data_IF_742449004610
#
_entry.id   IF_742449004610
#
_cell.length_a   1.000
_cell.length_b   1.000
_cell.length_c   1.000
_cell.angle_alpha   90.00
_cell.angle_beta   90.00
_cell.angle_gamma   90.00
#
_symmetry.space_group_name_H-M   'P 1'
#
loop_
_entity.id
_entity.type
_entity.pdbx_description
1 polymer ?
#
# COMPACT_ATOMS: atom_id res chain seq x y z
N UNK A 1 -13.45 10.99 -10.59
CA UNK A 1 -14.15 9.99 -11.31
C UNK A 1 -15.24 9.11 -10.03
N UNK A 2 -16.16 9.23 -10.22
CA UNK A 2 -17.13 8.24 -9.17
C UNK A 2 -17.34 6.89 -9.77
N UNK A 3 -17.61 6.12 -9.09
CA UNK A 3 -17.80 4.43 -9.51
C UNK A 3 -19.08 4.96 -10.78
N UNK A 4 -20.19 5.42 -10.16
CA UNK A 4 -21.18 5.17 -11.46
C UNK A 4 -20.67 6.10 -12.33
N UNK A 5 -20.26 7.06 -12.63
CA UNK A 5 -19.64 7.93 -13.41
C UNK A 5 -18.60 6.92 -14.48
N UNK A 6 -17.80 6.05 -14.00
CA UNK A 6 -16.79 5.18 -14.60
C UNK A 6 -17.78 3.82 -15.31
N UNK A 7 -18.76 3.29 -14.81
CA UNK A 7 -19.97 2.44 -14.94
C UNK A 7 -20.15 3.35 -16.32
N UNK A 8 -21.19 4.06 -16.32
CA UNK A 8 -21.86 5.01 -17.00
C UNK A 8 -20.56 5.06 -18.77
N UNK A 9 -19.20 5.47 -18.32
CA UNK A 9 -18.52 6.16 -19.55
C UNK A 9 -17.61 4.53 -20.23
N UNK A 10 -17.56 3.68 -19.49
CA UNK A 10 -17.39 2.17 -19.69
C UNK A 10 -18.51 1.64 -21.12
N UNK A 11 -19.72 2.23 -20.24
CA UNK A 11 -21.10 1.58 -21.22
C UNK A 11 -21.23 2.47 -22.53
N UNK A 12 -20.79 3.56 -22.30
CA UNK A 12 -20.71 4.56 -23.48
C UNK A 12 -19.79 4.35 -24.56
N UNK A 13 -18.55 4.47 -24.25
CA UNK A 13 -16.83 4.04 -25.22
C UNK A 13 -17.39 2.71 -25.67
N UNK A 14 -17.66 1.05 -25.12
CA UNK A 14 -18.31 0.28 -25.88
C UNK A 14 -19.48 0.38 -26.34
N UNK A 15 -20.65 1.10 -26.55
CA UNK A 15 -21.54 0.79 -26.84
C UNK A 15 -22.31 -0.37 -26.65
N UNK A 16 -22.45 -1.16 -25.42
CA UNK A 16 -22.88 -1.97 -24.91
C UNK A 16 -23.85 -1.78 -23.63
N UNK A 17 -25.08 -2.36 -24.15
CA UNK A 17 -25.48 -2.83 -22.68
C UNK A 17 -25.76 -3.05 -21.46
N UNK A 18 -26.64 -3.01 -20.43
CA UNK A 18 -26.10 -3.70 -19.03
C UNK A 18 -27.04 -5.15 -18.99
N UNK A 19 -26.88 -5.54 -20.43
CA UNK A 19 -27.78 -6.85 -20.24
C UNK A 19 -26.18 -7.82 -20.52
N UNK A 20 -25.32 -7.16 -21.13
CA UNK A 20 -23.75 -7.67 -21.20
C UNK A 20 -23.24 -7.74 -20.11
N UNK A 21 -23.52 -6.40 -19.60
CA UNK A 21 -22.29 -5.56 -18.63
C UNK A 21 -23.09 -5.54 -17.50
N UNK A 22 -23.31 -6.77 -16.32
CA UNK A 22 -23.58 -6.77 -15.52
C UNK A 22 -22.65 -6.28 -14.24
N UNK A 23 -23.18 -5.67 -13.18
CA UNK A 23 -22.74 -5.25 -12.27
C UNK A 23 -21.29 -5.82 -11.66
N UNK A 24 -21.32 -7.00 -11.44
CA UNK A 24 -20.27 -8.11 -11.23
C UNK A 24 -19.24 -8.07 -12.79
N UNK A 25 -19.54 -7.82 -13.42
CA UNK A 25 -18.58 -8.35 -14.72
C UNK A 25 -17.96 -6.68 -14.62
N UNK A 26 -18.40 -5.91 -14.26
CA UNK A 26 -17.73 -4.70 -14.26
C UNK A 26 -17.06 -4.07 -13.39
N UNK A 27 -17.25 -4.98 -11.89
CA UNK A 27 -17.11 -4.87 -11.07
C UNK A 27 -15.50 -5.17 -10.85
N UNK A 28 -15.42 -6.72 -11.32
CA UNK A 28 -14.12 -7.55 -11.97
C UNK A 28 -13.21 -6.54 -12.85
N UNK A 29 -13.64 -6.29 -13.70
CA UNK A 29 -13.08 -5.25 -15.03
C UNK A 29 -12.31 -4.25 -14.40
N UNK A 30 -13.36 -3.38 -13.18
CA UNK A 30 -12.79 -2.44 -12.38
C UNK A 30 -11.48 -2.66 -11.41
N UNK A 31 -11.45 -3.89 -10.60
CA UNK A 31 -10.67 -4.57 -10.01
C UNK A 31 -9.43 -5.10 -10.69
N UNK A 32 -9.58 -5.70 -11.70
CA UNK A 32 -8.40 -6.19 -12.45
C UNK A 32 -7.01 -4.67 -13.33
N UNK A 33 -8.16 -3.53 -13.76
CA UNK A 33 -7.91 -2.36 -13.74
C UNK A 33 -6.96 -1.55 -12.84
N UNK A 34 -7.49 -1.81 -11.69
CA UNK A 34 -6.96 -0.81 -10.42
C UNK A 34 -5.76 -1.66 -10.00
N UNK A 35 -5.61 -3.49 -10.01
CA UNK A 35 -4.42 -3.90 -9.40
C UNK A 35 -3.23 -3.73 -11.22
N UNK A 36 -3.60 -4.00 -12.39
CA UNK A 36 -2.70 -2.87 -13.25
C UNK A 36 -2.17 -2.05 -13.12
N UNK A 37 -2.74 -0.95 -12.44
CA UNK A 37 -2.37 0.21 -12.17
C UNK A 37 -1.30 0.37 -11.13
N UNK A 38 -1.81 -0.16 -10.00
CA UNK A 38 -1.07 -0.90 -8.80
C UNK A 38 0.35 -1.51 -9.32
N UNK A 39 0.31 -2.30 -10.71
CA UNK A 39 1.79 -2.66 -10.37
C UNK A 39 2.55 -2.11 -11.38
N UNK A 40 2.00 -0.78 -12.26
CA UNK A 40 2.79 -0.50 -12.97
C UNK A 40 3.04 1.27 -12.43
N UNK A 41 2.74 1.39 -11.33
CA UNK A 41 3.16 2.68 -10.58
C UNK A 41 3.37 2.16 -9.02
N UNK A 42 4.86 2.49 -9.01
CA UNK A 42 5.07 2.87 -7.26
C UNK A 42 4.38 3.98 -7.17
N UNK A 43 3.79 4.21 -6.16
CA UNK A 43 2.74 5.09 -5.91
C UNK A 43 3.09 5.05 -4.35
N UNK A 44 3.20 6.12 -3.88
CA UNK A 44 3.28 6.35 -1.92
C UNK A 44 2.30 7.05 -1.90
N UNK A 45 1.28 7.42 -2.51
CA UNK A 45 -0.34 7.48 -2.22
C UNK A 45 -1.34 6.99 -1.05
N UNK A 46 -0.82 5.62 -0.96
CA UNK A 46 -2.01 5.05 -0.29
C UNK A 46 -0.55 4.48 1.44
N UNK A 47 0.66 5.57 1.46
CA UNK A 47 1.17 5.57 3.23
C UNK A 47 0.34 5.18 3.86
N UNK A 48 0.41 5.15 4.81
CA UNK A 48 -0.14 5.16 6.34
C UNK A 48 0.73 4.84 7.72
N UNK A 49 0.23 5.77 8.35
CA UNK A 49 1.18 5.36 9.44
C UNK A 49 -0.10 5.27 10.56
N UNK A 50 0.17 4.18 11.43
CA UNK A 50 -0.34 3.42 12.37
C UNK A 50 0.26 3.09 13.80
N UNK A 51 -0.40 3.17 14.60
CA UNK A 51 0.02 3.25 15.87
C UNK A 51 -0.55 1.78 16.66
N UNK A 52 0.24 0.87 17.15
CA UNK A 52 -0.29 -0.39 18.08
C UNK A 52 0.66 0.14 19.32
N UNK A 53 0.13 -0.91 21.01
CA UNK A 53 0.87 -0.92 21.46
C UNK A 53 1.10 -2.59 22.17
N UNK A 54 2.71 -2.81 22.16
CA UNK A 54 3.10 -3.78 22.43
C UNK A 54 2.86 -3.80 23.78
N UNK A 55 2.22 -5.49 24.08
CA UNK A 55 2.28 -6.16 25.43
C UNK A 55 3.08 -6.57 25.76
N UNK A 56 3.48 -6.58 27.00
CA UNK A 56 4.42 -6.68 27.90
C UNK A 56 4.84 -8.40 28.05
N UNK A 57 5.79 -9.08 27.65
CA UNK A 57 6.02 -10.48 27.54
C UNK A 57 5.04 -11.29 26.30
N UNK A 58 5.11 -10.44 25.48
CA UNK A 58 4.16 -10.57 24.07
C UNK A 58 4.75 -9.93 22.78
N UNK A 59 5.42 -11.29 22.14
CA UNK A 59 6.13 -10.71 20.96
C UNK A 59 5.43 -10.55 19.64
N UNK A 60 4.16 -10.82 19.81
CA UNK A 60 3.49 -10.92 18.65
C UNK A 60 2.76 -9.33 18.25
N UNK A 61 2.48 -8.71 17.32
CA UNK A 61 1.01 -7.56 16.86
C UNK A 61 0.49 -8.07 15.84
N UNK A 62 -0.73 -7.69 16.11
CA UNK A 62 -1.46 -8.04 14.86
C UNK A 62 -0.69 -6.43 13.64
N UNK A 63 -1.22 -7.68 12.51
CA UNK A 63 -0.85 -6.49 11.30
C UNK A 63 -2.11 -6.02 10.96
N UNK A 64 -1.88 -4.52 10.64
CA UNK A 64 -2.78 -3.98 9.48
C UNK A 64 -3.46 -5.08 9.09
N UNK A 65 -4.46 -4.51 8.10
CA UNK A 65 -5.62 -5.67 7.22
C UNK A 65 -5.32 -4.05 6.34
N UNK A 66 -4.83 -5.41 5.23
CA UNK A 66 -4.45 -5.01 3.64
C UNK A 66 -2.89 -4.31 4.00
N UNK A 67 -2.43 -4.33 4.77
CA UNK A 67 -0.33 -4.01 4.49
C UNK A 67 0.11 -4.99 3.55
N UNK A 68 0.76 -3.76 2.71
CA UNK A 68 1.68 -5.00 1.49
C UNK A 68 2.93 -4.65 1.66
N UNK A 69 3.23 -3.89 2.24
CA UNK A 69 5.10 -3.38 2.40
C UNK A 69 5.15 -2.51 3.82
N UNK A 70 5.85 -2.93 4.61
CA UNK A 70 6.23 -1.82 6.04
C UNK A 70 7.60 -1.20 5.41
N UNK A 71 7.24 0.01 5.46
CA UNK A 71 8.81 0.98 4.85
C UNK A 71 9.62 1.18 6.10
N UNK A 72 8.85 1.48 7.01
CA UNK A 72 9.13 1.80 9.05
C UNK A 72 8.57 1.20 10.01
N UNK A 73 9.52 0.55 11.23
CA UNK A 73 8.86 0.46 11.91
C UNK A 73 9.54 1.18 13.53
N UNK A 74 8.83 1.72 14.20
CA UNK A 74 9.52 2.72 15.61
C UNK A 74 9.07 2.45 16.61
N UNK A 75 10.20 2.24 17.34
CA UNK A 75 9.10 2.27 19.00
C UNK A 75 9.33 3.73 20.01
N UNK A 76 7.70 4.11 20.17
CA UNK A 76 7.76 5.51 21.21
C UNK A 76 7.78 5.25 22.52
N UNK A 77 8.82 5.32 22.86
CA UNK A 77 9.00 5.16 24.50
C UNK A 77 8.36 6.09 25.27
N UNK A 78 7.33 5.66 25.54
CA UNK A 78 6.41 6.79 26.60
C UNK A 78 6.41 6.90 28.21
N UNK A 79 7.29 5.24 28.51
CA UNK A 79 7.28 4.91 30.24
C UNK A 79 9.23 4.95 30.38
N UNK A 80 9.20 6.01 31.30
CA UNK A 80 10.57 6.05 32.02
C UNK A 80 12.07 6.55 31.65
N UNK A 81 11.72 6.62 30.22
CA UNK A 81 13.30 7.65 30.01
C UNK A 81 13.44 8.71 30.34
N UNK A 82 14.57 9.38 30.89
CA UNK A 82 14.23 10.82 31.50
C UNK A 82 13.92 12.07 29.70
N UNK A 83 14.05 11.59 28.85
CA UNK A 83 13.05 11.74 27.82
C UNK A 83 12.08 11.22 27.33
N UNK A 84 10.75 11.76 27.08
CA UNK A 84 9.29 11.52 27.02
C UNK A 84 10.07 11.82 25.87
N UNK A 85 8.67 10.60 24.85
CA UNK A 85 8.90 10.03 23.64
C UNK A 85 10.06 9.65 22.52
N UNK A 86 11.30 9.18 23.33
CA UNK A 86 12.54 9.11 22.61
C UNK A 86 11.87 7.88 21.48
N UNK A 87 12.38 8.16 20.32
CA UNK A 87 11.84 6.92 19.37
C UNK A 87 12.78 6.57 18.81
N UNK A 88 12.70 4.81 18.66
CA UNK A 88 13.74 4.07 18.01
C UNK A 88 13.53 3.73 17.52
N UNK A 89 14.44 3.15 15.58
CA UNK A 89 13.71 2.49 14.56
C UNK A 89 13.85 1.23 15.43
N UNK A 90 12.87 -0.07 14.86
CA UNK A 90 13.60 -1.20 14.41
C UNK A 90 13.52 -1.66 13.31
N UNK A 91 14.86 -2.69 13.15
CA UNK A 91 15.82 -2.77 12.11
C UNK A 91 14.83 -4.00 11.57
N UNK A 92 14.40 -4.17 10.45
CA UNK A 92 14.06 -5.79 9.65
C UNK A 92 15.09 -6.70 9.61
N UNK A 93 14.57 -7.65 9.98
CA UNK A 93 15.12 -9.21 10.06
C UNK A 93 14.53 -10.18 9.67
N UNK A 94 14.97 -11.60 9.17
CA UNK A 94 14.06 -12.37 8.52
C UNK A 94 13.68 -13.28 9.88
N UNK A 95 12.78 -14.25 9.77
CA UNK A 95 11.47 -14.61 10.93
C UNK A 95 12.85 -16.06 11.43
N UNK A 96 13.61 -16.16 10.44
CA UNK A 96 14.70 -17.00 11.04
C UNK A 96 16.04 -16.32 12.03
N UNK A 97 16.32 -15.34 11.77
CA UNK A 97 17.05 -14.21 12.34
C UNK A 97 16.37 -14.33 13.77
N UNK A 98 15.09 -14.01 13.65
CA UNK A 98 14.37 -13.60 14.92
C UNK A 98 14.05 -15.01 16.02
N UNK A 99 14.07 -15.95 15.65
CA UNK A 99 14.01 -17.22 16.13
C UNK A 99 15.59 -17.81 16.91
N UNK A 100 16.73 -17.35 15.90
CA UNK A 100 18.11 -17.50 15.97
C UNK A 100 18.41 -16.46 17.44
N UNK A 101 18.11 -15.31 17.06
CA UNK A 101 18.18 -14.17 18.27
C UNK A 101 17.99 -14.03 19.51
N UNK A 102 16.77 -14.83 19.17
CA UNK A 102 15.74 -14.76 20.92
C UNK A 102 15.08 -15.66 20.87
N UNK A 103 16.19 -17.06 21.19
CA UNK A 103 15.72 -18.90 20.95
C UNK A 103 14.64 -18.75 22.68
N UNK A 104 15.26 -18.40 23.40
CA UNK A 104 14.71 -18.20 24.97
C UNK A 104 13.58 -17.12 25.16
N UNK A 105 12.94 -16.26 24.30
CA UNK A 105 12.41 -15.24 24.24
C UNK A 105 12.72 -14.36 25.47
N UNK A 106 13.87 -13.77 25.50
CA UNK A 106 14.46 -13.02 26.71
C UNK A 106 13.86 -11.40 26.32
N UNK A 107 13.18 -11.17 27.75
CA UNK A 107 12.60 -9.82 27.16
C UNK A 107 13.54 -8.66 27.48
N UNK A 108 13.06 -7.26 26.88
CA UNK A 108 13.94 -6.21 26.84
C UNK A 108 12.96 -5.50 25.95
N UNK A 109 13.71 -4.27 25.57
CA UNK A 109 13.33 -3.36 24.57
C UNK A 109 13.67 -3.52 23.01
N UNK A 110 12.46 -4.40 21.96
CA UNK A 110 12.53 -4.87 21.10
C UNK A 110 13.49 -3.66 20.08
N UNK A 111 14.58 -4.25 19.20
CA UNK A 111 15.17 -3.86 18.36
C UNK A 111 14.76 -3.99 16.72
N UNK A 112 14.36 -4.95 16.91
CA UNK A 112 13.96 -5.89 15.69
C UNK A 112 12.88 -6.27 15.29
N UNK A 113 12.08 -6.56 13.82
CA UNK A 113 10.77 -6.80 14.16
C UNK A 113 11.00 -7.52 12.10
N UNK A 114 9.74 -8.67 11.96
CA UNK A 114 9.66 -9.40 10.96
C UNK A 114 8.40 -9.22 10.88
N UNK A 115 8.35 -9.60 9.56
CA UNK A 115 6.55 -10.28 9.04
C UNK A 115 6.54 -11.51 9.54
N UNK A 116 5.81 -12.01 11.02
CA UNK A 116 5.67 -13.57 11.00
C UNK A 116 4.90 -14.24 9.75
N UNK A 117 3.66 -13.99 9.84
CA UNK A 117 2.74 -13.99 8.57
C UNK A 117 1.65 -13.00 8.25
N UNK A 118 0.40 -13.56 7.66
CA UNK A 118 -0.87 -12.79 7.14
C UNK A 118 -0.88 -11.60 8.36
N UNK A 119 -0.98 -12.04 9.53
CA UNK A 119 -1.53 -11.69 10.41
C UNK A 119 -0.55 -10.76 11.30
N UNK A 120 0.24 -11.39 11.70
CA UNK A 120 1.28 -11.15 12.62
C UNK A 120 2.57 -10.12 12.41
N UNK A 121 3.29 -9.61 13.10
CA UNK A 121 4.14 -9.13 13.10
C UNK A 121 5.66 -9.70 14.49
N UNK A 122 6.07 -9.77 14.44
CA UNK A 122 7.14 -10.20 15.80
C UNK A 122 8.10 -9.46 15.28
N UNK A 123 7.99 -9.45 17.42
CA UNK A 123 9.00 -7.72 17.34
C UNK A 123 9.97 -9.34 18.30
N UNK A 124 11.45 -8.72 18.44
CA UNK A 124 12.66 -8.95 19.38
C UNK A 124 13.70 -8.25 19.43
N UNK A 125 14.56 -7.91 21.10
CA UNK A 125 13.67 -9.43 22.34
C UNK A 125 12.45 -8.86 22.53
N UNK A 126 11.31 -10.09 22.93
CA UNK A 126 10.28 -9.73 23.99
C UNK A 126 10.00 -8.45 25.03
N UNK A 127 9.25 -7.86 24.04
CA UNK A 127 9.07 -6.00 25.31
C UNK A 127 8.85 -7.09 26.29
N UNK A 128 9.71 -5.86 27.42
CA UNK A 128 9.59 -6.23 29.16
C UNK A 128 8.66 -5.26 29.71
N UNK A 129 7.62 -4.26 28.87
CA UNK A 129 6.80 -2.77 29.27
C UNK A 129 6.10 -2.81 27.89
N UNK A 130 5.03 -2.25 28.09
CA UNK A 130 4.18 -1.62 27.33
C UNK A 130 4.72 -0.58 26.62
N UNK A 131 5.08 -0.98 25.01
CA UNK A 131 5.76 0.13 24.04
C UNK A 131 4.97 0.71 23.44
N UNK A 132 4.69 2.03 22.78
CA UNK A 132 4.21 2.12 21.56
C UNK A 132 4.67 1.41 20.28
N UNK A 133 4.62 0.96 18.96
CA UNK A 133 5.10 0.59 17.88
C UNK A 133 4.19 1.64 17.04
N UNK A 134 5.10 2.60 16.39
CA UNK A 134 4.28 3.26 15.29
C UNK A 134 5.24 2.54 14.01
N UNK A 135 3.96 1.78 13.02
CA UNK A 135 4.68 1.56 11.89
C UNK A 135 4.07 2.69 9.83
N UNK A 136 4.92 2.76 9.75
CA UNK A 136 5.04 3.35 8.10
C UNK A 136 4.58 2.40 7.03
N UNK A 137 3.42 2.18 6.41
CA UNK A 137 3.56 0.88 5.78
C UNK A 137 2.49 1.58 4.69
N UNK A 138 2.52 0.81 3.80
CA UNK A 138 1.70 0.77 2.45
C UNK A 138 0.85 -0.23 2.60
N UNK A 139 -0.33 0.37 2.05
CA UNK A 139 -1.95 0.23 2.53
C UNK A 139 -2.62 -0.24 0.79
N UNK A 140 -3.01 -1.53 0.86
CA UNK A 140 -3.94 -1.57 0.00
C UNK A 140 -5.02 -1.58 -0.13
N UNK A 141 -5.86 -0.24 -0.11
CA UNK A 141 -6.97 0.45 -0.44
C UNK A 141 -8.09 -0.32 -0.90
N UNK A 142 -8.99 -0.50 -0.04
CA UNK A 142 -10.28 -0.86 -0.40
C UNK A 142 -10.73 -0.26 -2.23
N UNK A 143 -10.70 -1.26 -3.52
CA UNK A 143 -10.96 -1.23 -4.54
C UNK A 143 -12.20 -0.17 -4.68
N UNK A 144 -12.16 0.89 -5.76
CA UNK A 144 -13.47 1.24 -5.99
C UNK A 144 -14.52 0.30 -6.47
N UNK A 145 -16.12 0.64 -5.68
CA UNK A 145 -17.38 0.10 -5.52
C UNK A 145 -18.35 1.02 -5.24
N UNK A 146 -19.44 0.39 -5.83
CA UNK A 146 -20.64 0.54 -5.09
C UNK A 146 -20.82 1.46 -3.83
N UNK A 147 -19.73 0.94 -2.56
CA UNK A 147 -19.84 0.88 -1.33
C UNK A 147 -18.82 1.94 -1.26
N UNK A 148 -17.56 1.51 -1.83
CA UNK A 148 -16.54 2.84 -2.14
C UNK A 148 -16.25 3.88 -3.34
N UNK A 149 -17.29 4.72 -3.47
CA UNK A 149 -17.43 5.30 -4.61
C UNK A 149 -16.16 6.11 -5.37
N UNK A 150 -15.49 6.48 -4.36
CA UNK A 150 -13.97 7.39 -4.87
C UNK A 150 -12.75 6.42 -4.28
N UNK A 151 -11.47 6.65 -4.96
CA UNK A 151 -10.55 5.86 -4.76
C UNK A 151 -9.42 6.97 -4.67
N UNK A 152 -8.08 6.68 -4.38
CA UNK A 152 -6.95 8.09 -5.01
C UNK A 152 -6.63 7.48 -6.33
N UNK A 153 -6.68 6.59 -7.13
CA UNK A 153 -6.91 6.63 -8.52
C UNK A 153 -7.51 7.26 -9.27
N UNK A 154 -9.23 6.78 -8.30
CA UNK A 154 -10.39 7.02 -9.41
C UNK A 154 -10.82 8.76 -9.08
N UNK A 155 -10.42 9.41 -8.54
CA UNK A 155 -10.43 11.48 -8.58
C UNK A 155 -8.32 11.20 -9.38
N UNK A 156 -7.64 11.25 -8.53
CA UNK A 156 -6.37 11.70 -9.20
C UNK A 156 -5.75 11.12 -10.87
N UNK A 157 -6.16 10.01 -11.22
CA UNK A 157 -5.69 9.14 -12.35
C UNK A 157 -6.90 8.69 -12.95
N UNK A 158 -7.84 9.46 -13.38
CA UNK A 158 -9.39 8.90 -14.19
C UNK A 158 -9.10 8.63 -15.50
N UNK A 159 -8.21 9.16 -16.04
CA UNK A 159 -8.79 8.77 -17.52
C UNK A 159 -7.52 7.47 -17.46
N UNK A 160 -6.48 7.15 -17.30
CA UNK A 160 -5.92 5.93 -16.91
C UNK A 160 -6.65 4.87 -16.69
N UNK A 161 -7.27 5.14 -15.93
CA UNK A 161 -8.11 4.35 -15.03
C UNK A 161 -9.23 3.67 -15.84
N UNK A 162 -9.61 5.04 -16.65
CA UNK A 162 -10.65 4.85 -17.60
C UNK A 162 -10.40 3.51 -18.99
N UNK A 163 -8.89 3.98 -19.33
CA UNK A 163 -8.55 3.22 -20.57
C UNK A 163 -8.32 2.22 -19.99
N UNK A 164 -7.55 1.52 -18.61
CA UNK A 164 -7.31 0.49 -17.75
C UNK A 164 -8.71 -0.35 -18.44
N UNK A 165 -9.80 0.09 -17.33
CA UNK A 165 -11.13 -0.41 -17.85
C UNK A 165 -11.30 -0.79 -19.41
N UNK A 166 -11.54 0.07 -20.02
CA UNK A 166 -11.26 -0.32 -21.78
C UNK A 166 -10.85 -1.17 -22.38
N UNK A 167 -9.51 -1.21 -21.93
CA UNK A 167 -9.03 -2.81 -22.51
C UNK A 167 -9.11 -4.04 -21.93
N UNK A 168 -9.36 -3.96 -20.84
CA UNK A 168 -9.85 -4.95 -19.93
C UNK A 168 -11.81 -5.60 -20.04
N UNK A 169 -11.90 -4.32 -20.49
CA UNK A 169 -13.99 -4.44 -21.42
C UNK A 169 -13.86 -5.01 -22.93
N UNK A 170 -13.14 -4.24 -23.53
CA UNK A 170 -12.88 -4.64 -24.86
C UNK A 170 -11.86 -6.20 -25.37
N UNK A 171 -11.56 -6.36 -24.07
CA UNK A 171 -10.91 -8.11 -24.31
C UNK A 171 -11.99 -9.26 -23.96
N UNK A 172 -12.87 -8.47 -22.71
CA UNK A 172 -14.11 -9.49 -22.58
C UNK A 172 -14.97 -9.59 -23.88
N UNK A 173 -15.09 -8.43 -24.42
CA UNK A 173 -16.06 -8.30 -25.57
C UNK A 173 -15.33 -9.16 -26.66
N UNK A 174 -14.12 -9.41 -27.01
CA UNK A 174 -13.37 -10.12 -27.76
C UNK A 174 -13.74 -8.79 -29.37
N UNK A 175 -13.29 -7.36 -28.57
CA UNK A 175 -13.60 -6.41 -29.91
C UNK A 175 -12.33 -6.53 -29.99
N UNK A 176 -12.60 -5.22 -30.95
CA UNK A 176 -11.73 -5.45 -32.15
C UNK A 176 -10.15 -5.00 -31.77
N UNK A 177 -9.03 -5.56 -33.11
CA UNK A 177 -7.89 -5.52 -31.89
C UNK A 177 -7.21 -4.49 -32.29
N UNK A 178 -7.32 -3.17 -33.67
CA UNK A 178 -7.50 -2.07 -33.42
C UNK A 178 -7.75 -1.22 -31.98
N UNK A 179 -8.80 -1.12 -31.77
CA UNK A 179 -9.38 -0.66 -30.44
C UNK A 179 -8.59 -0.87 -29.35
N UNK A 180 -8.23 -2.42 -29.18
CA UNK A 180 -7.31 -2.49 -27.69
C UNK A 180 -5.59 -2.04 -28.08
N UNK A 181 -5.19 -1.89 -29.34
CA UNK A 181 -4.18 -1.44 -29.38
C UNK A 181 -4.31 0.12 -29.45
N UNK A 182 -5.30 1.20 -29.66
CA UNK A 182 -5.60 1.94 -29.20
C UNK A 182 -5.22 2.26 -27.88
N UNK A 183 -6.17 1.96 -26.87
CA UNK A 183 -6.71 1.88 -25.77
C UNK A 183 -5.40 1.86 -25.21
N UNK A 184 -4.66 0.42 -25.36
CA UNK A 184 -3.01 0.07 -25.02
C UNK A 184 -2.08 1.44 -25.09
N UNK A 185 -2.00 1.84 -26.12
CA UNK A 185 -1.49 3.11 -26.11
C UNK A 185 -1.60 4.41 -25.84
N UNK A 186 -2.82 4.63 -25.41
CA UNK A 186 -3.80 5.54 -24.52
C UNK A 186 -3.32 5.38 -23.09
N UNK A 187 -3.41 4.32 -22.62
CA UNK A 187 -2.73 3.72 -21.28
C UNK A 187 -1.09 4.22 -21.28
N UNK A 188 -0.67 3.50 -21.61
CA UNK A 188 1.17 4.01 -21.71
C UNK A 188 1.16 5.27 -21.59
N UNK A 189 0.86 5.42 -22.33
CA UNK A 189 0.95 7.72 -22.77
C UNK A 189 0.80 8.35 -21.15
N UNK A 190 -0.45 7.74 -20.74
CA UNK A 190 -0.94 8.76 -19.49
C UNK A 190 -0.46 8.37 -18.19
N UNK A 191 0.35 6.82 -18.29
CA UNK A 191 0.57 6.36 -17.02
C UNK A 191 2.37 6.55 -17.21
N UNK A 192 3.01 6.88 -18.05
CA UNK A 192 3.76 7.07 -17.99
C UNK A 192 4.24 8.97 -17.62
N UNK A 193 3.19 9.82 -17.78
CA UNK A 193 3.05 11.03 -17.09
C UNK A 193 2.75 11.00 -16.14
N UNK A 194 1.98 10.31 -15.59
CA UNK A 194 1.91 9.91 -13.81
C UNK A 194 2.87 9.60 -13.36
N UNK A 195 3.53 8.25 -13.69
CA UNK A 195 4.90 8.17 -12.95
C UNK A 195 5.70 8.88 -12.92
N UNK A 196 6.25 9.74 -13.90
CA UNK A 196 6.65 11.25 -13.26
C UNK A 196 6.12 12.45 -12.04
N UNK A 197 5.31 12.32 -12.84
CA UNK A 197 4.27 12.89 -11.39
C UNK A 197 4.63 12.28 -9.92
N UNK A 198 4.13 11.25 -9.91
CA UNK A 198 4.87 10.38 -8.57
C UNK A 198 5.93 10.61 -7.90
N UNK A 199 6.81 10.59 -9.00
CA UNK A 199 8.48 10.72 -8.97
C UNK A 199 8.88 11.31 -7.98
N UNK A 200 8.29 12.62 -8.78
CA UNK A 200 8.43 14.12 -8.20
C UNK A 200 7.52 14.62 -6.81
N UNK A 201 6.92 14.15 -6.62
CA UNK A 201 6.19 13.66 -5.23
C UNK A 201 7.44 12.87 -3.86
N UNK A 202 7.98 12.16 -4.47
CA UNK A 202 9.05 11.59 -4.06
C UNK A 202 10.31 12.74 -3.54
N UNK A 203 10.37 13.54 -2.62
CA UNK A 203 11.23 14.35 -2.21
C UNK A 203 12.55 12.63 -2.17
N UNK A 204 13.79 13.05 -2.86
CA UNK A 204 15.15 12.60 -2.23
C UNK A 204 15.61 12.76 -0.99
N UNK A 205 15.49 12.55 -0.12
CA UNK A 205 15.84 13.09 1.73
C UNK A 205 17.43 12.66 1.18
N UNK A 206 18.59 13.39 2.04
CA UNK A 206 19.61 13.07 1.96
C UNK A 206 19.48 12.02 2.82
N UNK A 207 19.09 11.74 3.66
CA UNK A 207 18.65 10.41 4.79
C UNK A 207 18.96 9.51 4.30
N UNK A 208 18.56 9.20 2.88
CA UNK A 208 18.22 8.21 2.57
C UNK A 208 19.61 6.82 2.57
N UNK A 209 20.45 7.37 2.71
CA UNK A 209 21.64 6.72 3.03
C UNK A 209 21.59 5.60 4.63
N UNK A 210 20.90 5.76 5.40
CA UNK A 210 20.30 5.25 6.63
C UNK A 210 21.28 6.11 7.91
N UNK A 211 21.89 7.40 7.34
CA UNK A 211 22.82 7.62 8.56
C UNK A 211 22.26 9.45 8.66
N UNK A 212 21.37 9.67 9.59
CA UNK A 212 21.06 11.25 10.16
C UNK A 212 22.67 11.39 10.17
N UNK A 213 22.69 12.64 10.21
CA UNK A 213 23.55 14.07 9.57
C UNK A 213 22.75 14.57 10.76
N UNK A 214 23.88 14.48 11.92
CA UNK A 214 23.83 15.11 13.39
C UNK A 214 24.57 16.59 12.77
N UNK A 215 23.44 17.71 13.11
CA UNK A 215 24.05 18.84 13.21
C UNK A 215 25.23 19.52 13.74
N UNK A 216 26.22 19.61 13.61
CA UNK A 216 27.00 20.34 14.92
C UNK A 216 26.62 21.51 15.20
N UNK A 217 26.33 21.32 15.98
CA UNK A 217 25.83 22.58 17.14
C UNK A 217 27.24 23.02 17.19
#
# INVERSE_FOLDING_TARGET
MTYTELLQKIKDYTEVDSNVFTSTILDGIIENAEFRILRDIDSDSNRRYDTANLITSDRFINRPAGLLIVRSAQIVDSQGSSQPNNREFLQYRDTSFMSEFNPTESTGVPKYYSLWDEEKIVVAPTPDATYTIQLNYILKEPGLSATNANTYISQNFPNGLLYACLIEAYGFLKGPQDLLQLYEQKYKQVIEGFSIEQMGRRRRDEYQAGVPRIGKQ
#
